data_IF_943611713927
#
_entry.id   IF_943611713927
#
_cell.length_a   1.000
_cell.length_b   1.000
_cell.length_c   1.000
_cell.angle_alpha   90.00
_cell.angle_beta   90.00
_cell.angle_gamma   90.00
#
_symmetry.space_group_name_H-M   'P 1'
#
loop_
_entity.id
_entity.type
_entity.pdbx_description
1 polymer ?
#
# COMPACT_ATOMS: atom_id res chain seq x y z
N UNK A 1 -10.70 22.86 -45.49
CA UNK A 1 -11.40 22.30 -43.96
C UNK A 1 -11.07 21.27 -43.75
N UNK A 2 -9.38 21.18 -42.77
CA UNK A 2 -8.84 19.97 -42.61
C UNK A 2 -9.50 19.18 -41.54
N UNK A 3 -10.54 18.23 -41.19
CA UNK A 3 -10.65 17.81 -40.36
C UNK A 3 -8.82 17.22 -39.68
N UNK A 4 -8.65 17.66 -38.64
CA UNK A 4 -7.59 17.47 -38.06
C UNK A 4 -8.17 16.80 -36.80
N UNK A 5 -8.11 15.57 -36.98
CA UNK A 5 -7.82 13.97 -36.90
C UNK A 5 -8.27 14.40 -34.91
N UNK A 6 -9.11 14.48 -34.50
CA UNK A 6 -9.27 14.19 -32.79
C UNK A 6 -9.21 12.82 -32.73
N UNK A 7 -9.15 12.04 -33.69
CA UNK A 7 -8.29 10.44 -33.49
C UNK A 7 -7.29 9.95 -32.74
N UNK A 8 -6.27 11.34 -33.24
CA UNK A 8 -5.06 10.81 -32.34
C UNK A 8 -4.91 11.13 -30.46
N UNK A 9 -6.00 11.80 -30.73
CA UNK A 9 -6.70 12.18 -29.21
C UNK A 9 -7.01 11.29 -28.18
N UNK A 10 -7.23 10.45 -28.67
CA UNK A 10 -7.95 9.19 -28.30
C UNK A 10 -6.58 7.76 -28.33
N UNK A 11 -5.88 8.26 -28.97
CA UNK A 11 -5.02 7.09 -28.71
C UNK A 11 -4.83 7.02 -26.86
N UNK A 12 -5.49 5.70 -26.20
CA UNK A 12 -5.76 5.56 -25.04
C UNK A 12 -4.48 5.69 -24.52
N UNK A 13 -4.63 6.77 -23.27
CA UNK A 13 -3.95 7.12 -22.45
C UNK A 13 -4.27 5.44 -21.57
N UNK A 14 -3.64 4.62 -21.60
CA UNK A 14 -3.41 3.35 -20.43
C UNK A 14 -3.95 4.31 -19.15
N UNK A 15 -5.10 3.63 -18.46
CA UNK A 15 -5.31 4.30 -17.37
C UNK A 15 -4.00 3.98 -15.65
N UNK A 16 -3.44 5.18 -15.61
CA UNK A 16 -2.53 4.55 -14.71
C UNK A 16 -3.31 3.23 -13.72
N UNK A 17 -2.62 2.85 -13.32
CA UNK A 17 -3.27 1.77 -12.49
C UNK A 17 -3.20 2.28 -10.90
N UNK A 18 -3.96 2.54 -10.41
CA UNK A 18 -4.46 2.80 -9.09
C UNK A 18 -3.92 3.00 -8.09
N UNK A 19 -3.40 3.89 -7.48
CA UNK A 19 -2.27 4.09 -7.01
C UNK A 19 -2.38 3.05 -5.29
N UNK A 20 -3.35 2.40 -4.76
CA UNK A 20 -3.21 0.91 -4.25
C UNK A 20 -3.23 -0.18 -4.56
N UNK A 21 -3.05 -0.05 -5.76
CA UNK A 21 -2.27 -1.28 -6.41
C UNK A 21 -0.91 -1.23 -7.13
N UNK A 22 -0.73 -0.20 -6.57
CA UNK A 22 0.81 0.03 -7.12
C UNK A 22 1.65 -1.39 -6.37
N UNK A 23 2.12 -1.76 -7.32
CA UNK A 23 3.03 -2.93 -7.01
C UNK A 23 4.88 -2.74 -7.73
N UNK A 24 5.35 -3.06 -6.80
CA UNK A 24 6.56 -3.20 -5.96
C UNK A 24 7.60 -4.57 -6.55
N UNK A 25 8.49 -4.41 -7.17
CA UNK A 25 8.51 -5.60 -8.13
C UNK A 25 10.07 -6.10 -8.16
N UNK A 26 10.92 -5.21 -7.73
CA UNK A 26 12.04 -5.35 -6.80
C UNK A 26 13.06 -4.76 -5.82
N UNK A 27 13.89 -5.23 -5.61
CA UNK A 27 14.88 -5.01 -4.33
C UNK A 27 14.90 -3.48 -4.45
N UNK A 28 15.41 -3.49 -5.77
CA UNK A 28 16.32 -2.25 -6.05
C UNK A 28 15.19 -1.02 -6.32
N UNK A 29 13.68 -1.62 -6.92
CA UNK A 29 12.70 -0.63 -7.17
C UNK A 29 12.00 -0.04 -5.35
N UNK A 30 12.48 -0.97 -4.56
CA UNK A 30 12.08 -0.89 -3.31
C UNK A 30 12.89 0.08 -2.31
N UNK A 31 14.10 0.16 -2.78
CA UNK A 31 15.22 0.95 -2.35
C UNK A 31 14.79 2.34 -2.55
N UNK A 32 14.51 2.09 -4.35
CA UNK A 32 14.76 4.04 -4.67
C UNK A 32 12.88 4.58 -4.65
N UNK A 33 11.81 3.59 -3.79
CA UNK A 33 11.12 4.00 -4.05
C UNK A 33 10.41 4.19 -2.26
N UNK A 34 11.07 3.38 -1.55
CA UNK A 34 10.59 3.29 -0.08
C UNK A 34 11.48 3.73 0.87
N UNK A 35 12.85 2.85 0.93
CA UNK A 35 13.59 3.06 1.69
C UNK A 35 14.89 4.59 1.32
N UNK A 36 15.11 5.23 0.07
CA UNK A 36 15.68 6.61 0.02
C UNK A 36 14.24 7.49 -0.20
N UNK A 37 13.45 7.35 0.26
CA UNK A 37 11.91 8.10 0.21
C UNK A 37 11.73 9.20 1.91
N UNK A 38 10.88 9.89 1.94
CA UNK A 38 10.96 10.52 3.10
C UNK A 38 9.55 10.92 3.51
N UNK A 39 8.91 9.71 1.53
CA UNK A 39 7.38 9.33 2.35
C UNK A 39 7.24 8.53 3.20
N UNK A 40 5.95 8.72 4.02
CA UNK A 40 5.48 7.22 5.14
C UNK A 40 4.87 6.14 3.71
N UNK A 41 5.21 5.27 3.86
CA UNK A 41 4.76 4.02 3.06
C UNK A 41 3.57 3.25 3.61
N UNK A 42 2.94 2.58 3.10
CA UNK A 42 1.79 1.15 3.58
C UNK A 42 1.49 0.71 2.55
N UNK A 43 2.85 -1.04 3.01
CA UNK A 43 2.64 -1.83 2.05
C UNK A 43 1.93 -2.99 2.67
N UNK A 44 1.59 -4.06 1.56
CA UNK A 44 0.65 -5.09 1.50
C UNK A 44 1.98 -6.13 0.89
N UNK A 45 2.42 -7.05 1.99
CA UNK A 45 2.55 -8.53 0.78
C UNK A 45 1.80 -9.58 0.69
N UNK A 46 1.30 -9.67 0.10
CA UNK A 46 0.19 -11.00 -0.91
C UNK A 46 0.87 -11.66 -1.44
N UNK A 47 -0.27 -13.46 -1.94
CA UNK A 47 0.54 -14.09 -2.69
C UNK A 47 -0.95 -13.70 -3.58
N UNK A 48 -1.30 -13.96 -5.14
CA UNK A 48 -2.46 -14.79 -5.40
C UNK A 48 -3.00 -15.93 -5.75
N UNK A 49 -1.92 -16.88 -4.91
CA UNK A 49 -2.21 -18.03 -4.23
C UNK A 49 -2.88 -18.02 -3.26
N UNK A 50 -2.94 -17.07 -1.98
CA UNK A 50 -3.53 -17.04 -1.00
C UNK A 50 -5.03 -16.76 -0.82
N UNK A 51 -5.34 -17.51 -0.39
CA UNK A 51 -7.05 -17.34 0.12
C UNK A 51 -7.53 -16.33 0.83
N UNK A 52 -6.52 -16.13 2.18
CA UNK A 52 -6.41 -14.90 2.90
C UNK A 52 -6.17 -13.66 2.51
N UNK A 53 -4.91 -13.92 1.32
CA UNK A 53 -5.39 -12.55 0.83
C UNK A 53 -5.95 -12.02 -0.22
N UNK A 54 -7.30 -12.75 -0.53
CA UNK A 54 -8.18 -12.83 -2.02
C UNK A 54 -9.32 -12.22 -0.97
N UNK A 55 -9.20 -13.00 0.50
CA UNK A 55 -10.28 -12.11 1.47
C UNK A 55 -10.02 -10.77 2.15
N UNK A 56 -8.91 -10.75 1.88
CA UNK A 56 -8.43 -8.96 2.58
C UNK A 56 -8.50 -8.31 1.65
N UNK A 57 -8.79 -8.39 -0.17
CA UNK A 57 -8.38 -7.78 -0.97
C UNK A 57 -9.25 -6.01 -0.54
N UNK A 58 -10.54 -6.60 -0.23
CA UNK A 58 -11.52 -4.94 -0.31
C UNK A 58 -11.35 -4.40 1.07
N UNK A 59 -10.83 -4.90 2.20
CA UNK A 59 -10.24 -4.39 3.30
C UNK A 59 -8.66 -3.57 2.94
N UNK A 60 -8.20 -4.17 2.43
CA UNK A 60 -6.83 -3.49 1.66
C UNK A 60 -6.93 -2.28 0.88
N UNK A 61 -8.01 -2.11 0.14
CA UNK A 61 -8.75 -1.16 -1.12
C UNK A 61 -9.26 -0.20 -0.59
N UNK A 62 -9.62 -0.13 0.68
CA UNK A 62 -10.30 0.61 1.70
C UNK A 62 -9.43 1.56 2.94
N UNK A 63 -8.60 0.40 3.34
CA UNK A 63 -7.17 1.01 4.08
C UNK A 63 -6.57 1.81 3.19
N UNK A 64 -5.93 1.33 1.56
CA UNK A 64 -5.10 2.36 1.10
C UNK A 64 -5.86 3.63 0.78
N UNK A 65 -7.69 3.82 0.73
CA UNK A 65 -8.18 4.84 0.24
C UNK A 65 -8.35 6.08 1.36
N UNK A 66 -8.40 4.97 2.56
CA UNK A 66 -8.80 6.00 3.93
C UNK A 66 -7.67 6.58 4.67
N UNK A 67 -6.50 6.09 4.19
CA UNK A 67 -5.52 6.88 4.89
C UNK A 67 -4.85 8.15 3.91
N UNK A 68 -4.90 9.07 4.41
CA UNK A 68 -4.58 10.85 3.26
C UNK A 68 -2.80 10.26 4.18
N UNK A 69 -2.37 10.62 2.76
CA UNK A 69 -1.02 10.96 2.66
C UNK A 69 0.22 9.71 3.27
N UNK A 70 -0.16 9.07 3.04
CA UNK A 70 0.15 7.43 3.25
C UNK A 70 0.38 7.25 1.64
N UNK A 71 1.62 6.56 1.33
CA UNK A 71 1.85 5.63 -0.54
C UNK A 71 1.77 4.46 0.27
N UNK A 72 0.76 3.85 -0.74
CA UNK A 72 0.32 2.47 -0.99
C UNK A 72 0.83 1.66 -1.76
N UNK A 73 1.31 0.53 -1.58
CA UNK A 73 1.92 -0.12 -2.42
C UNK A 73 2.06 -1.65 -1.87
N UNK A 74 2.27 -2.53 -2.93
CA UNK A 74 1.79 -4.29 -2.74
C UNK A 74 2.99 -4.70 -3.51
N UNK A 75 3.63 -5.86 -2.66
CA UNK A 75 4.50 -6.72 -2.89
C UNK A 75 4.05 -8.12 -3.17
N UNK A 76 4.25 -9.12 -4.41
CA UNK A 76 3.67 -10.17 -4.76
C UNK A 76 4.76 -11.06 -4.50
N UNK A 77 4.53 -11.74 -3.93
CA UNK A 77 5.85 -13.18 -3.27
C UNK A 77 5.53 -14.06 -4.31
N UNK A 78 4.78 -14.04 -5.13
CA UNK A 78 4.65 -15.22 -5.88
C UNK A 78 5.99 -15.16 -6.62
N UNK A 79 6.26 -13.54 -7.16
CA UNK A 79 7.38 -12.84 -7.89
C UNK A 79 8.46 -12.90 -7.63
N UNK A 80 9.65 -13.26 -8.13
CA UNK A 80 11.06 -13.82 -7.84
C UNK A 80 11.21 -12.24 -7.08
N UNK A 81 11.25 -11.34 -7.65
CA UNK A 81 11.56 -9.79 -7.14
C UNK A 81 11.00 -9.19 -6.28
N UNK A 82 9.66 -9.63 -5.83
CA UNK A 82 8.76 -9.35 -4.92
C UNK A 82 9.04 -10.28 -3.69
N UNK A 83 9.44 -11.43 -3.93
CA UNK A 83 9.90 -12.64 -2.53
C UNK A 83 10.89 -11.83 -2.11
N UNK A 84 12.20 -11.34 -2.75
CA UNK A 84 13.56 -11.31 -2.24
C UNK A 84 13.15 -9.73 -1.43
N UNK A 85 11.98 -9.01 -2.00
CA UNK A 85 11.78 -7.94 -1.20
C UNK A 85 11.33 -8.22 0.48
N UNK A 86 10.75 -9.44 0.21
CA UNK A 86 9.99 -10.00 1.45
C UNK A 86 10.72 -10.31 2.45
N UNK A 87 11.88 -10.93 2.14
CA UNK A 87 12.99 -11.55 2.78
C UNK A 87 14.16 -10.50 3.19
N UNK A 88 14.15 -9.57 2.15
CA UNK A 88 14.84 -8.54 2.73
C UNK A 88 14.30 -7.58 3.99
N UNK A 89 12.79 -7.35 4.25
CA UNK A 89 12.13 -6.56 5.33
C UNK A 89 11.93 -7.45 6.33
N UNK A 90 11.90 -8.65 5.95
CA UNK A 90 10.88 -9.74 7.08
C UNK A 90 9.78 -9.62 7.02
N UNK A 91 8.84 -9.51 6.13
CA UNK A 91 8.03 -8.83 5.77
C UNK A 91 6.48 -10.05 5.80
N UNK A 92 7.18 -11.33 5.69
CA UNK A 92 6.49 -13.16 5.76
C UNK A 92 6.88 -13.43 6.64
N UNK A 93 7.69 -13.08 7.72
CA UNK A 93 7.99 -14.05 8.89
C UNK A 93 6.62 -14.60 9.42
N UNK A 94 6.02 -13.37 9.79
CA UNK A 94 4.59 -14.37 10.33
C UNK A 94 3.49 -14.47 10.18
N UNK A 95 3.96 -14.81 8.49
CA UNK A 95 2.63 -15.09 7.45
C UNK A 95 2.33 -13.90 6.54
N UNK A 96 1.06 -14.03 5.99
CA UNK A 96 0.52 -13.43 4.70
C UNK A 96 -0.90 -13.22 4.84
N UNK A 97 -1.33 -12.41 4.25
CA UNK A 97 -1.24 -10.94 3.85
C UNK A 97 -0.61 -10.09 5.04
N UNK A 98 0.07 -9.56 4.95
CA UNK A 98 1.08 -8.82 5.87
C UNK A 98 0.60 -7.42 5.46
N UNK A 99 0.82 -6.02 6.21
CA UNK A 99 0.61 -5.08 6.33
C UNK A 99 1.37 -4.29 6.74
N UNK A 100 2.54 -3.48 6.33
CA UNK A 100 3.79 -2.65 6.66
C UNK A 100 4.00 -1.51 6.94
N UNK A 101 4.29 -0.77 7.54
CA UNK A 101 4.31 0.61 7.88
C UNK A 101 5.44 1.35 7.79
N UNK A 102 6.08 2.11 6.62
CA UNK A 102 7.42 2.50 6.16
C UNK A 102 8.01 3.66 6.68
N UNK A 103 8.66 3.80 7.37
CA UNK A 103 9.17 5.81 7.26
C UNK A 103 8.16 6.54 7.76
N UNK A 104 7.50 5.72 8.59
CA UNK A 104 6.49 6.53 9.87
C UNK A 104 7.84 7.62 11.12
N UNK A 105 8.50 7.58 11.10
CA UNK A 105 9.91 7.92 12.42
C UNK A 105 10.69 8.63 11.81
N UNK A 106 11.06 8.58 10.37
CA UNK A 106 12.17 9.45 9.82
C UNK A 106 13.25 8.07 10.16
N UNK A 107 13.52 7.44 10.34
CA UNK A 107 14.02 6.06 10.79
C UNK A 107 13.92 5.06 9.94
N UNK A 108 15.17 3.90 9.41
CA UNK A 108 15.01 2.91 8.81
C UNK A 108 13.90 1.60 9.84
N UNK A 109 13.11 1.89 10.98
CA UNK A 109 12.35 1.00 11.24
C UNK A 109 11.04 1.26 10.49
N UNK A 110 10.73 -0.12 10.32
CA UNK A 110 9.12 -0.24 10.01
C UNK A 110 8.23 -1.28 10.71
N UNK A 111 6.94 -1.11 11.03
CA UNK A 111 6.47 -1.61 12.02
C UNK A 111 5.34 -2.22 11.11
N UNK A 112 5.04 -3.22 11.37
CA UNK A 112 3.83 -4.76 10.90
C UNK A 112 2.60 -4.41 12.20
N UNK A 113 1.65 -4.05 10.92
CA UNK A 113 0.43 -3.86 11.21
C UNK A 113 -0.53 -4.71 11.46
N UNK A 114 -0.20 -5.94 10.68
CA UNK A 114 -0.83 -7.18 10.53
C UNK A 114 -0.53 -8.42 9.71
N UNK A 115 -0.10 -9.03 9.67
CA UNK A 115 0.78 -10.39 9.30
C UNK A 115 -0.26 -11.40 10.40
N UNK A 116 -0.56 -12.42 8.34
CA UNK A 116 -1.11 -14.05 8.88
C UNK A 116 -2.50 -13.95 8.83
N UNK A 117 -3.17 -12.86 9.91
CA UNK A 117 -4.07 -13.06 10.52
C UNK A 117 -4.76 -12.20 9.95
N UNK A 118 -6.12 -12.00 9.60
CA UNK A 118 -7.21 -10.95 8.92
C UNK A 118 -7.58 -10.31 10.19
N UNK A 119 -7.73 -8.68 10.05
CA UNK A 119 -7.69 -7.52 10.66
C UNK A 119 -8.96 -7.00 10.05
N UNK A 120 -9.92 -6.26 10.64
CA UNK A 120 -10.82 -5.41 10.20
C UNK A 120 -10.58 -3.78 10.15
N UNK A 121 -11.13 -3.69 8.78
CA UNK A 121 -10.27 -1.69 8.91
C UNK A 121 -10.56 -0.90 10.20
N UNK A 122 -11.72 -0.88 10.48
CA UNK A 122 -11.28 -0.35 12.18
C UNK A 122 -10.31 -0.05 13.17
N UNK A 123 -9.32 -1.09 13.18
CA UNK A 123 -8.40 -2.12 13.98
C UNK A 123 -7.09 -1.44 12.96
N UNK A 124 -7.11 -1.89 11.68
CA UNK A 124 -5.93 -1.51 10.89
C UNK A 124 -5.97 -0.09 11.24
N UNK A 125 -6.64 0.72 10.96
CA UNK A 125 -6.94 2.12 10.96
C UNK A 125 -6.36 3.06 12.59
N UNK A 126 -6.91 2.86 13.44
CA UNK A 126 -6.81 2.59 14.83
C UNK A 126 -5.22 2.09 14.79
N UNK A 127 -3.85 1.36 14.36
CA UNK A 127 -2.82 0.98 14.10
C UNK A 127 -2.19 2.04 13.32
N UNK A 128 -2.43 2.39 12.19
CA UNK A 128 -1.69 3.51 11.48
C UNK A 128 -2.30 4.88 12.59
N UNK A 129 -2.82 5.43 12.61
CA UNK A 129 -3.30 6.69 13.70
C UNK A 129 -1.84 6.25 14.82
N UNK A 130 -2.14 5.22 15.40
CA UNK A 130 -0.82 5.44 16.87
C UNK A 130 0.32 4.89 16.46
N UNK A 131 1.03 4.40 15.50
CA UNK A 131 1.85 4.59 15.25
C UNK A 131 2.77 5.56 14.18
N UNK A 132 1.57 6.29 13.63
CA UNK A 132 1.53 7.63 12.73
C UNK A 132 1.52 9.10 13.66
N UNK A 133 0.78 8.96 15.15
CA UNK A 133 0.17 9.97 16.19
C UNK A 133 -0.80 10.55 15.11
N UNK A 134 -1.27 10.23 14.31
CA UNK A 134 -2.44 10.89 13.20
C UNK A 134 -2.06 11.67 11.91
N UNK A 135 -0.63 11.18 12.35
CA UNK A 135 -0.19 12.90 11.11
C UNK A 135 -0.74 12.21 9.78
N UNK A 136 -0.96 11.17 9.44
CA UNK A 136 -1.12 10.70 7.88
C UNK A 136 -2.79 10.25 7.92
N UNK A 137 -3.56 10.44 8.89
CA UNK A 137 -4.84 10.52 8.90
C UNK A 137 -5.96 11.36 9.35
N UNK A 138 -7.20 11.88 8.82
CA UNK A 138 -7.95 12.85 9.18
C UNK A 138 -9.28 11.95 9.99
N UNK A 139 -9.86 12.60 10.47
CA UNK A 139 -11.09 12.39 11.45
C UNK A 139 -11.72 13.43 11.42
N UNK A 140 -12.95 13.45 11.31
CA UNK A 140 -14.38 14.17 11.65
C UNK A 140 -14.33 14.64 13.28
N UNK A 141 -15.25 15.33 13.05
CA UNK A 141 -15.39 15.65 14.56
C UNK A 141 -15.84 15.14 15.54
N UNK A 142 -16.25 13.71 15.40
CA UNK A 142 -16.92 12.55 16.00
C UNK A 142 -15.65 11.60 16.29
N UNK A 143 -14.69 12.09 15.49
CA UNK A 143 -13.72 10.99 15.30
C UNK A 143 -13.55 9.67 14.87
N UNK A 144 -14.42 9.89 13.82
CA UNK A 144 -14.82 8.92 12.84
C UNK A 144 -13.08 9.02 11.61
N UNK A 145 -12.43 8.15 11.24
CA UNK A 145 -11.72 8.24 9.98
C UNK A 145 -12.77 8.37 8.32
N UNK A 146 -12.04 9.72 7.64
CA UNK A 146 -12.58 9.94 6.80
C UNK A 146 -11.83 9.32 5.39
N UNK A 147 -12.77 9.31 4.38
CA UNK A 147 -11.82 8.58 3.24
C UNK A 147 -10.98 9.84 2.40
N UNK A 148 -9.97 9.27 2.21
CA UNK A 148 -9.29 10.26 0.72
C UNK A 148 -10.40 10.56 -0.16
N UNK A 149 -10.93 11.60 -0.32
CA UNK A 149 -11.30 11.90 -1.82
C UNK A 149 -10.15 11.72 -3.14
#
# INVERSE_FOLDING_TARGET
>A
MRARSLALLLAARAAAEPVERREIRSVDEFRRLVQTSQRCFLVEFFSGMCGYCQEFEPTWLELARTTTRLEPARVNIDMPGGLAVAELVGGINEGIPAVVLFNQRRTDAHTTLMAGELEELPKLLRRVYKNTKGQYLSTDAEGFFLRAS
#
